data_IF_679909135886
#
_entry.id   IF_679909135886
#
_cell.length_a   1.000
_cell.length_b   1.000
_cell.length_c   1.000
_cell.angle_alpha   90.00
_cell.angle_beta   90.00
_cell.angle_gamma   90.00
#
_symmetry.space_group_name_H-M   'P 1'
#
loop_
_entity.id
_entity.type
_entity.pdbx_description
1 polymer ?
#
# COMPACT_ATOMS: atom_id res chain seq x y z
N UNK A 1 7.13 14.69 -15.68
CA UNK A 1 6.81 13.49 -15.11
C UNK A 1 7.82 12.32 -14.51
N UNK A 2 7.70 12.36 -12.97
CA UNK A 2 8.77 11.37 -12.99
C UNK A 2 8.68 9.55 -13.03
N UNK A 3 9.54 9.32 -13.24
CA UNK A 3 9.40 7.49 -13.95
C UNK A 3 8.68 6.67 -12.64
N UNK A 4 9.12 7.08 -11.80
CA UNK A 4 8.27 5.99 -10.50
C UNK A 4 7.04 6.55 -11.09
N UNK A 5 6.19 7.74 -10.73
CA UNK A 5 5.19 8.81 -11.35
C UNK A 5 4.29 7.69 -12.42
N UNK A 6 5.13 7.71 -13.36
CA UNK A 6 4.75 7.37 -14.40
C UNK A 6 4.45 5.76 -14.88
N UNK A 7 5.18 4.57 -13.89
CA UNK A 7 5.00 3.43 -13.66
C UNK A 7 3.55 3.45 -13.00
N UNK A 8 3.60 4.02 -11.38
CA UNK A 8 2.53 3.64 -11.01
C UNK A 8 0.93 4.01 -11.85
N UNK A 9 1.33 5.24 -12.65
CA UNK A 9 -0.63 5.68 -13.46
C UNK A 9 -0.48 4.53 -14.55
N UNK A 10 0.93 3.66 -15.14
CA UNK A 10 0.68 2.46 -16.29
C UNK A 10 0.10 1.64 -15.23
N UNK A 11 0.38 1.11 -14.01
CA UNK A 11 0.14 -0.07 -13.42
C UNK A 11 -1.80 0.06 -13.22
N UNK A 12 -1.90 1.77 -12.29
CA UNK A 12 -3.22 1.73 -11.40
C UNK A 12 -4.22 2.00 -13.08
N UNK A 13 -3.88 2.61 -14.04
CA UNK A 13 -5.10 2.83 -14.77
C UNK A 13 -4.81 4.58 -14.70
N UNK A 14 -4.26 5.33 -13.70
CA UNK A 14 -4.47 6.64 -13.47
C UNK A 14 -3.55 6.81 -12.88
N UNK A 15 -3.19 8.43 -11.84
CA UNK A 15 -2.86 9.01 -11.00
C UNK A 15 -3.38 9.52 -10.17
N UNK A 16 -3.23 9.19 -8.68
CA UNK A 16 -4.17 9.85 -7.12
C UNK A 16 -3.15 9.63 -6.18
N UNK A 17 -3.95 10.00 -5.20
CA UNK A 17 -3.51 10.43 -3.96
C UNK A 17 -2.84 9.04 -3.05
N UNK A 18 -3.98 8.15 -3.50
CA UNK A 18 -4.17 6.71 -2.79
C UNK A 18 -3.53 5.85 -3.10
N UNK A 19 -3.27 5.68 -4.50
CA UNK A 19 -2.47 4.81 -4.74
C UNK A 19 -0.92 5.12 -5.02
N UNK A 20 -0.81 6.45 -4.99
CA UNK A 20 0.81 7.20 -4.18
C UNK A 20 1.47 6.84 -3.05
N UNK A 21 0.17 7.37 -1.75
CA UNK A 21 0.08 6.34 -0.29
C UNK A 21 0.72 4.84 -0.58
N UNK A 22 -0.35 4.38 -0.80
CA UNK A 22 0.33 2.72 -0.96
C UNK A 22 1.80 2.45 -1.66
N UNK A 23 1.60 3.39 -2.68
CA UNK A 23 3.37 2.73 -3.07
C UNK A 23 4.32 3.25 -1.73
N UNK A 24 4.25 4.46 -1.16
CA UNK A 24 5.18 4.61 -0.55
C UNK A 24 4.85 3.72 0.97
N UNK A 25 4.10 3.49 1.59
CA UNK A 25 3.76 2.01 2.05
C UNK A 25 4.63 0.82 2.20
N UNK A 26 4.32 0.49 0.63
CA UNK A 26 5.80 -0.45 0.66
C UNK A 26 6.73 -0.60 0.35
N UNK A 27 6.95 1.10 -0.11
CA UNK A 27 8.59 1.09 0.10
C UNK A 27 9.20 1.43 1.45
N UNK A 28 8.14 1.91 2.33
CA UNK A 28 8.57 1.93 3.71
C UNK A 28 8.62 0.40 4.19
N UNK A 29 8.39 -0.48 3.81
CA UNK A 29 8.23 -2.05 4.34
C UNK A 29 9.22 -2.67 3.94
N UNK A 30 9.44 -2.38 2.51
CA UNK A 30 10.91 -3.09 2.16
C UNK A 30 12.32 -2.45 2.84
N UNK A 31 11.82 -1.41 2.77
CA UNK A 31 13.48 -0.25 4.00
C UNK A 31 13.24 -1.07 4.97
N UNK A 32 12.25 -1.50 6.03
CA UNK A 32 12.63 -2.06 7.78
C UNK A 32 12.20 -3.25 7.35
N UNK A 33 11.49 -4.13 6.42
CA UNK A 33 11.66 -5.92 6.47
C UNK A 33 12.27 -6.77 5.56
N UNK A 34 12.65 -5.92 4.73
CA UNK A 34 13.57 -6.12 3.26
C UNK A 34 12.70 -6.71 2.26
N UNK A 35 13.60 -6.73 1.31
CA UNK A 35 12.57 -6.68 -0.18
C UNK A 35 12.54 -8.16 -0.71
N UNK A 36 12.95 -9.27 -0.09
CA UNK A 36 12.10 -10.90 -0.02
C UNK A 36 10.96 -10.93 -0.44
N UNK A 37 10.07 -11.51 -1.34
CA UNK A 37 8.84 -11.36 -1.92
C UNK A 37 8.09 -12.31 -0.76
N UNK A 38 8.98 -13.45 -0.49
CA UNK A 38 8.61 -14.48 0.49
C UNK A 38 8.38 -14.27 1.32
N UNK A 39 9.52 -13.77 2.10
CA UNK A 39 9.82 -13.09 3.86
C UNK A 39 8.68 -11.93 4.39
N UNK A 40 7.69 -11.98 3.35
CA UNK A 40 6.57 -10.64 4.11
C UNK A 40 5.19 -11.19 3.76
N UNK A 41 4.09 -10.75 4.45
CA UNK A 41 2.94 -10.98 4.23
C UNK A 41 2.47 -9.13 3.98
N UNK A 42 1.11 -8.68 4.16
CA UNK A 42 0.65 -7.68 3.86
C UNK A 42 -0.91 -7.79 4.31
N UNK A 43 -1.54 -7.31 5.01
CA UNK A 43 -2.98 -7.11 5.25
C UNK A 43 -3.35 -5.45 5.29
N UNK A 44 -4.46 -4.97 4.17
CA UNK A 44 -4.36 -3.57 3.55
C UNK A 44 -5.93 -3.87 4.65
N UNK A 45 -6.17 -2.68 5.03
CA UNK A 45 -7.50 -2.29 5.99
C UNK A 45 -8.27 -1.50 5.63
N UNK A 46 -8.33 -1.31 4.12
CA UNK A 46 -9.13 -0.16 3.27
C UNK A 46 -10.32 -0.77 3.09
N UNK A 47 -10.59 -1.95 2.98
CA UNK A 47 -11.64 -2.40 2.07
C UNK A 47 -11.23 -2.22 0.61
N UNK A 48 -12.36 -2.65 -0.64
CA UNK A 48 -12.00 -2.88 -1.91
C UNK A 48 -12.65 -1.81 -2.63
N UNK A 49 -13.26 -0.79 -2.05
CA UNK A 49 -14.16 0.65 -2.58
C UNK A 49 -13.60 1.47 -2.83
N UNK A 50 -13.29 2.07 -4.02
CA UNK A 50 -12.76 3.41 -4.31
C UNK A 50 -13.19 4.44 -3.54
N UNK A 51 -12.33 5.49 -3.13
CA UNK A 51 -10.86 5.87 -3.95
C UNK A 51 -9.90 5.15 -2.52
N UNK A 52 -10.36 5.13 -1.90
CA UNK A 52 -9.33 4.63 -0.26
C UNK A 52 -8.26 3.19 -1.00
N UNK A 53 -9.52 2.50 -0.82
CA UNK A 53 -9.37 1.23 -2.09
C UNK A 53 -8.02 0.95 -3.09
N UNK A 54 -7.41 1.75 -3.52
CA UNK A 54 -6.10 2.12 -4.48
C UNK A 54 -5.17 2.06 -3.95
N UNK A 55 -4.74 2.36 -2.35
CA UNK A 55 -3.77 1.79 -2.09
C UNK A 55 -3.26 0.39 -2.10
N UNK A 56 -4.40 -0.32 -2.20
CA UNK A 56 -3.94 -1.39 -2.53
C UNK A 56 -3.24 -2.00 -4.04
N UNK A 57 -3.47 -1.08 -5.17
CA UNK A 57 -2.32 -1.49 -6.49
C UNK A 57 -0.78 -0.47 -5.29
N UNK A 58 -1.01 0.61 -4.98
CA UNK A 58 0.26 1.22 -4.46
C UNK A 58 0.91 -0.01 -3.98
N UNK A 59 0.58 -0.58 -2.93
CA UNK A 59 1.36 -2.00 -1.55
C UNK A 59 1.91 -2.83 -2.79
N UNK A 60 0.75 -3.51 -3.87
CA UNK A 60 0.96 -4.21 -4.33
C UNK A 60 2.44 -4.12 -5.54
N UNK A 61 2.62 -2.72 -6.26
CA UNK A 61 3.26 -2.25 -7.19
C UNK A 61 4.56 -1.91 -6.10
N UNK A 62 5.05 -1.45 -5.10
CA UNK A 62 6.25 -1.51 -3.80
C UNK A 62 6.69 -2.31 -3.36
N UNK A 63 5.54 -3.25 -2.53
CA UNK A 63 5.96 -4.18 -1.31
C UNK A 63 6.22 -5.58 -1.79
N UNK A 64 6.32 -5.64 -3.40
CA UNK A 64 5.86 -7.32 -4.06
C UNK A 64 5.30 -8.47 -3.03
N UNK A 65 4.18 -7.99 -2.31
CA UNK A 65 3.32 -8.51 -1.80
C UNK A 65 1.92 -8.25 -2.10
N UNK A 66 1.25 -9.84 -3.12
CA UNK A 66 0.52 -9.09 -4.38
C UNK A 66 -0.80 -10.16 -4.03
N UNK A 67 -2.08 -10.02 -4.29
CA UNK A 67 -3.02 -11.07 -4.31
C UNK A 67 -2.64 -12.41 -5.38
N UNK A 68 -2.09 -12.43 -6.52
CA UNK A 68 -1.50 -13.52 -7.15
C UNK A 68 -0.32 -14.43 -6.79
N UNK A 69 0.24 -14.19 -5.18
CA UNK A 69 1.69 -15.02 -4.67
C UNK A 69 0.75 -15.43 -3.63
N UNK A 70 -0.79 -14.98 -3.29
CA UNK A 70 -1.23 -15.51 -1.73
C UNK A 70 -0.49 -14.49 -0.56
N UNK A 71 0.44 -13.69 -0.79
CA UNK A 71 1.08 -13.01 0.79
C UNK A 71 0.33 -11.36 0.63
N UNK A 72 -1.02 -11.01 0.34
CA UNK A 72 -1.46 -9.93 0.15
C UNK A 72 -3.30 -10.48 0.44
N UNK A 73 -3.96 -9.77 1.32
CA UNK A 73 -4.71 -10.35 2.19
C UNK A 73 -5.48 -8.91 2.50
N UNK A 74 -7.12 -8.34 2.93
CA UNK A 74 -7.51 -7.10 2.43
C UNK A 74 -8.69 -7.27 3.23
N UNK A 75 -8.76 -6.44 4.84
CA UNK A 75 -9.83 -6.30 5.66
C UNK A 75 -10.67 -4.95 5.06
N UNK A 76 -12.21 -5.03 5.34
CA UNK A 76 -12.75 -3.56 5.12
C UNK A 76 -12.64 -2.64 6.83
N UNK A 77 -12.15 -2.75 7.39
CA UNK A 77 -11.77 -1.69 8.39
C UNK A 77 -11.72 0.23 7.98
N UNK A 78 -12.03 0.11 6.72
CA UNK A 78 -12.31 1.56 5.96
C UNK A 78 -11.15 2.78 6.68
N UNK A 79 -10.10 2.01 7.27
CA UNK A 79 -8.77 2.99 7.11
C UNK A 79 -7.97 2.91 6.42
N UNK A 80 -7.08 3.99 5.66
CA UNK A 80 -6.21 3.83 4.89
C UNK A 80 -4.75 3.90 5.29
N UNK A 81 -4.85 2.32 5.97
CA UNK A 81 -3.40 1.42 6.12
C UNK A 81 -3.20 0.16 5.93
N UNK A 82 -1.81 -0.28 6.19
CA UNK A 82 -1.25 -1.67 5.67
C UNK A 82 -0.89 -1.94 6.95
N UNK A 83 -0.76 -3.58 7.33
CA UNK A 83 0.13 -4.04 8.31
C UNK A 83 0.98 -4.95 7.58
N UNK A 84 1.73 -5.08 8.07
CA UNK A 84 3.21 -5.95 7.33
C UNK A 84 3.58 -7.05 8.21
N UNK A 85 3.77 -8.13 8.14
CA UNK A 85 4.55 -8.92 8.98
C UNK A 85 5.37 -9.87 8.40
N UNK A 86 6.33 -9.57 9.08
CA UNK A 86 7.64 -10.49 8.77
C UNK A 86 7.80 -12.33 8.85
N UNK A 87 8.50 -13.10 8.22
CA UNK A 87 8.40 -14.27 8.99
C UNK A 87 8.88 -15.02 10.14
N UNK A 88 9.30 -13.87 10.83
CA UNK A 88 9.59 -14.08 12.28
C UNK A 88 8.82 -13.61 13.31
N UNK A 89 7.32 -13.10 13.09
CA UNK A 89 6.07 -12.63 13.46
C UNK A 89 6.62 -10.98 14.09
N UNK A 90 7.66 -10.13 13.48
CA UNK A 90 7.50 -9.08 14.01
C UNK A 90 6.44 -8.08 12.67
N UNK A 91 5.32 -7.34 13.56
CA UNK A 91 4.81 -6.43 12.80
C UNK A 91 5.04 -4.91 12.56
N UNK A 92 4.68 -4.21 11.15
CA UNK A 92 4.90 -2.92 10.67
C UNK A 92 3.55 -2.51 10.64
N UNK A 93 3.01 -1.58 11.69
CA UNK A 93 2.04 -1.07 11.09
C UNK A 93 1.74 0.21 10.61
N UNK A 94 1.51 0.51 9.66
CA UNK A 94 1.70 1.96 8.54
C UNK A 94 0.02 2.46 8.73
N UNK A 95 -0.31 3.88 8.98
CA UNK A 95 -1.21 4.64 8.63
C UNK A 95 -1.10 5.88 7.97
N UNK A 96 -1.81 6.30 7.09
CA UNK A 96 -1.47 8.27 6.57
C UNK A 96 -2.20 8.29 7.77
N UNK A 97 -1.55 9.83 8.20
CA UNK A 97 -1.84 10.72 8.97
C UNK A 97 -3.28 11.29 9.05
N UNK A 98 -3.97 11.42 9.67
CA UNK A 98 -5.20 12.39 9.42
C UNK A 98 -5.09 13.88 9.05
N UNK A 99 -3.93 14.51 8.95
CA UNK A 99 -4.36 15.61 8.18
C UNK A 99 -3.77 16.02 7.06
N UNK A 100 -2.91 14.38 6.26
CA UNK A 100 -3.26 14.41 5.19
C UNK A 100 -4.64 14.12 4.33
N UNK A 101 -5.25 13.44 5.18
CA UNK A 101 -6.86 12.92 4.94
C UNK A 101 -7.37 14.23 4.37
N UNK A 102 -7.39 15.06 5.37
CA UNK A 102 -8.15 16.20 5.52
C UNK A 102 -7.81 17.09 4.26
N UNK A 103 -6.44 17.11 3.97
CA UNK A 103 -5.84 17.54 2.77
C UNK A 103 -6.50 17.15 1.21
N UNK A 104 -6.66 15.69 1.48
CA UNK A 104 -6.97 14.90 0.25
C UNK A 104 -8.85 15.48 -0.07
N UNK A 105 -9.28 15.61 1.03
CA UNK A 105 -10.18 15.64 1.27
C UNK A 105 -11.14 17.62 0.31
N UNK A 106 -10.32 18.16 0.70
CA UNK A 106 -10.13 19.26 0.49
C UNK A 106 -9.94 19.83 -1.08
N UNK A 107 -9.45 18.48 -1.79
CA UNK A 107 -8.28 18.69 -3.38
C UNK A 107 -9.68 18.35 -4.21
#
# INVERSE_FOLDING_TARGET
>A
MNKTLKTIERFHGHLGPYVVLGYRMGVIANKLLGEDPFKKTVTILTGTKPPISCIIDGVQLSSRCTLGKGNLNVLDEKQPAARFKDKNGSTLDISVKSEILEEIEKA
#
